data_IF_568216365145
#
_entry.id   IF_568216365145
#
_cell.length_a   1.000
_cell.length_b   1.000
_cell.length_c   1.000
_cell.angle_alpha   90.00
_cell.angle_beta   90.00
_cell.angle_gamma   90.00
#
_symmetry.space_group_name_H-M   'P 1'
#
loop_
_entity.id
_entity.type
_entity.pdbx_description
1 polymer ?
#
# COMPACT_ATOMS: atom_id res chain seq x y z
N UNK A 1 -35.53 11.87 -0.23
CA UNK A 1 -35.20 11.78 -1.10
C UNK A 1 -33.25 12.04 -0.51
N UNK A 2 -32.81 10.19 -0.94
CA UNK A 2 -31.60 10.11 -0.53
C UNK A 2 -30.59 10.30 -1.48
N UNK A 3 -29.64 11.16 -1.72
CA UNK A 3 -28.83 11.48 -2.81
C UNK A 3 -27.52 10.32 -2.37
N UNK A 4 -27.45 9.26 -3.22
CA UNK A 4 -26.22 8.30 -2.53
C UNK A 4 -25.38 8.78 -4.03
N UNK A 5 -24.57 9.36 -3.79
CA UNK A 5 -23.54 9.50 -4.69
C UNK A 5 -22.81 7.98 -4.58
N UNK A 6 -23.05 7.39 -5.67
CA UNK A 6 -21.83 6.20 -6.28
C UNK A 6 -20.83 6.79 -6.53
N UNK A 7 -19.87 7.11 -5.89
CA UNK A 7 -18.58 7.59 -6.30
C UNK A 7 -17.92 6.46 -7.62
N UNK A 8 -17.88 6.84 -8.62
CA UNK A 8 -18.03 6.58 -10.21
C UNK A 8 -16.62 5.37 -9.98
N UNK A 9 -16.96 4.46 -9.99
CA UNK A 9 -15.81 3.23 -10.04
C UNK A 9 -15.65 3.11 -11.47
N UNK A 10 -15.23 4.03 -11.90
CA UNK A 10 -15.14 3.60 -13.76
C UNK A 10 -13.57 3.41 -13.87
N UNK A 11 -13.22 1.96 -13.79
CA UNK A 11 -12.03 1.21 -14.05
C UNK A 11 -11.24 2.53 -14.85
N UNK A 12 -10.43 3.11 -13.80
CA UNK A 12 -9.29 4.41 -14.17
C UNK A 12 -8.11 3.76 -15.45
N UNK A 13 -8.17 2.31 -15.31
CA UNK A 13 -6.48 1.51 -15.96
C UNK A 13 -5.46 2.53 -15.82
N UNK A 14 -5.47 3.08 -14.65
CA UNK A 14 -4.40 3.93 -14.30
C UNK A 14 -3.31 2.91 -13.68
N UNK A 15 -1.73 2.83 -14.90
CA UNK A 15 -1.01 1.95 -14.25
C UNK A 15 -0.11 2.98 -14.05
N UNK A 16 1.04 3.11 -12.72
CA UNK A 16 2.02 3.51 -11.98
C UNK A 16 3.14 2.82 -12.45
N UNK A 17 3.99 3.70 -13.61
CA UNK A 17 5.56 2.99 -13.62
C UNK A 17 6.42 3.35 -12.99
N UNK A 18 7.36 2.83 -12.16
CA UNK A 18 8.60 3.63 -11.63
C UNK A 18 9.88 2.70 -12.24
N UNK A 19 10.74 2.56 -11.73
CA UNK A 19 12.12 2.27 -12.18
C UNK A 19 11.86 0.73 -12.83
N UNK A 20 12.73 0.76 -13.87
CA UNK A 20 12.46 -0.88 -14.47
C UNK A 20 12.53 -1.95 -13.79
N UNK A 21 13.13 -1.75 -12.51
CA UNK A 21 13.71 -2.89 -11.30
C UNK A 21 12.58 -3.53 -10.69
N UNK A 22 11.63 -2.33 -10.25
CA UNK A 22 10.80 -2.63 -9.06
C UNK A 22 9.04 -2.74 -10.41
N UNK A 23 8.29 -3.76 -9.96
CA UNK A 23 6.69 -3.70 -10.56
C UNK A 23 5.97 -3.08 -10.99
N UNK A 24 5.10 -2.99 -11.62
CA UNK A 24 3.88 -1.86 -12.20
C UNK A 24 2.95 -1.97 -11.34
N UNK A 25 2.53 -1.06 -10.53
CA UNK A 25 1.44 -0.69 -9.93
C UNK A 25 0.10 -0.32 -10.59
N UNK A 26 -1.27 -0.81 -10.57
CA UNK A 26 -2.33 -0.27 -11.11
C UNK A 26 -3.02 -0.03 -10.04
N UNK A 27 -3.58 1.33 -10.24
CA UNK A 27 -4.57 2.01 -9.23
C UNK A 27 -5.82 0.82 -8.88
N UNK A 28 -6.39 0.41 -10.25
CA UNK A 28 -7.52 -0.52 -9.56
C UNK A 28 -6.79 -1.49 -8.65
N UNK A 29 -5.78 -2.20 -8.79
CA UNK A 29 -5.68 -3.39 -7.62
C UNK A 29 -5.72 -2.72 -6.07
N UNK A 30 -5.15 -1.63 -5.88
CA UNK A 30 -4.89 -0.63 -4.75
C UNK A 30 -6.50 -0.57 -4.33
N UNK A 31 -7.66 -0.30 -4.91
CA UNK A 31 -8.96 -0.55 -4.87
C UNK A 31 -9.16 -1.36 -4.19
N UNK A 32 -9.19 -2.68 -5.22
CA UNK A 32 -9.63 -3.84 -4.38
C UNK A 32 -9.29 -4.06 -3.39
N UNK A 33 -7.88 -4.15 -3.14
CA UNK A 33 -7.12 -4.35 -2.20
C UNK A 33 -7.08 -3.35 -0.51
N UNK A 34 -7.48 -2.99 -0.85
CA UNK A 34 -8.08 -1.23 0.48
C UNK A 34 -9.07 -0.61 -0.48
N UNK A 35 -9.90 -0.45 1.07
CA UNK A 35 -11.56 0.17 1.26
C UNK A 35 -10.98 1.66 1.36
N UNK A 36 -11.27 2.25 -0.07
CA UNK A 36 -10.98 3.53 -0.19
C UNK A 36 -12.41 4.23 -0.09
N UNK A 37 -12.51 5.03 0.74
CA UNK A 37 -13.85 5.83 0.45
C UNK A 37 -14.11 7.02 -1.39
N UNK A 38 -15.42 6.53 -1.18
CA UNK A 38 -15.65 6.67 -2.95
C UNK A 38 -15.43 8.46 -2.97
N UNK A 39 -15.35 9.43 -1.93
CA UNK A 39 -14.58 10.66 -2.06
C UNK A 39 -13.26 11.33 -2.99
N UNK A 40 -12.28 10.15 -2.41
CA UNK A 40 -11.21 9.63 -3.32
C UNK A 40 -11.32 9.60 -4.80
N UNK A 41 -10.90 11.05 -5.09
CA UNK A 41 -10.87 11.08 -6.90
C UNK A 41 -9.50 10.33 -7.24
N UNK A 42 -10.11 9.75 -8.43
CA UNK A 42 -8.61 8.79 -8.82
C UNK A 42 -7.00 9.71 -8.26
N UNK A 43 -7.40 11.22 -9.22
CA UNK A 43 -6.12 12.04 -9.64
C UNK A 43 -5.59 12.17 -7.85
N UNK A 44 -6.38 11.97 -7.07
CA UNK A 44 -5.60 12.11 -5.56
C UNK A 44 -5.26 10.85 -5.24
N UNK A 45 -5.88 9.88 -5.32
CA UNK A 45 -4.97 8.48 -5.09
C UNK A 45 -4.07 8.01 -5.98
N UNK A 46 -4.32 8.62 -6.95
CA UNK A 46 -2.64 8.47 -8.14
C UNK A 46 -1.55 9.44 -7.03
N UNK A 47 -1.90 10.38 -7.04
CA UNK A 47 -0.86 10.81 -6.48
C UNK A 47 -0.26 10.16 -5.23
N UNK A 48 -0.85 9.87 -4.32
CA UNK A 48 -0.31 9.17 -2.83
C UNK A 48 0.16 7.45 -3.56
N UNK A 49 -0.52 7.42 -4.19
CA UNK A 49 0.54 6.19 -5.21
C UNK A 49 1.33 6.55 -5.37
N UNK A 50 2.12 7.58 -5.91
CA UNK A 50 3.53 7.92 -6.46
C UNK A 50 4.31 8.11 -5.59
N UNK A 51 3.74 9.22 -4.40
CA UNK A 51 4.56 9.32 -3.15
C UNK A 51 5.01 8.17 -2.50
N UNK A 52 4.10 6.82 -2.72
CA UNK A 52 4.49 5.63 -1.53
C UNK A 52 5.31 4.88 -2.48
N UNK A 53 5.29 4.66 -3.66
CA UNK A 53 6.04 3.92 -4.66
C UNK A 53 7.78 4.45 -4.21
N UNK A 54 7.93 6.18 -4.67
CA UNK A 54 8.93 6.49 -4.17
C UNK A 54 9.58 6.18 -2.73
N UNK A 55 8.79 6.39 -2.00
CA UNK A 55 9.49 5.87 -0.80
C UNK A 55 9.58 4.32 -0.68
N UNK A 56 8.85 3.41 -0.49
CA UNK A 56 9.06 2.31 -0.78
C UNK A 56 10.64 1.99 -1.24
N UNK A 57 10.75 2.75 -2.70
CA UNK A 57 11.80 2.72 -3.82
C UNK A 57 12.73 2.71 -2.98
N UNK A 58 13.17 3.90 -2.27
CA UNK A 58 14.24 4.33 -1.68
C UNK A 58 14.47 3.65 -0.95
N UNK A 59 13.48 3.19 -0.03
CA UNK A 59 13.78 1.92 1.39
C UNK A 59 14.35 0.59 0.53
N UNK A 60 14.04 0.27 -0.27
CA UNK A 60 14.90 -0.44 -1.30
C UNK A 60 15.91 -0.43 -2.22
N UNK A 61 16.36 0.77 -2.27
CA UNK A 61 17.08 0.91 -2.99
C UNK A 61 18.44 -0.16 -3.03
N UNK A 62 18.93 -0.63 -1.90
CA UNK A 62 20.41 -1.20 -1.30
C UNK A 62 19.78 -2.73 -2.10
N UNK A 63 18.49 -2.83 -2.44
CA UNK A 63 18.24 -4.48 -3.56
C UNK A 63 18.75 -4.46 -5.02
N UNK A 64 19.07 -2.89 -5.22
CA UNK A 64 19.31 -2.51 -7.24
C UNK A 64 20.79 -3.47 -7.34
N UNK A 65 21.66 -3.15 -6.05
CA UNK A 65 22.80 -3.86 -6.57
C UNK A 65 22.95 -5.55 -6.44
N UNK A 66 21.44 -5.81 -5.76
CA UNK A 66 21.89 -7.14 -5.56
C UNK A 66 21.95 -7.90 -7.00
N UNK A 67 20.50 -7.40 -7.44
CA UNK A 67 20.04 -8.25 -8.51
C UNK A 67 19.48 -7.52 -9.58
N UNK A 68 19.15 -7.63 -11.07
CA UNK A 68 18.75 -6.81 -12.21
C UNK A 68 17.04 -6.20 -12.27
N UNK A 69 16.81 -7.32 -11.66
CA UNK A 69 15.14 -7.02 -10.82
C UNK A 69 14.51 -7.67 -9.28
N UNK A 70 13.70 -6.75 -9.24
CA UNK A 70 13.22 -7.61 -8.07
C UNK A 70 12.71 -8.87 -8.63
N UNK A 71 11.96 -9.09 -8.61
CA UNK A 71 11.78 -10.62 -8.97
C UNK A 71 12.96 -11.93 -8.85
N UNK A 72 13.95 -11.34 -9.28
CA UNK A 72 15.29 -12.57 -9.36
C UNK A 72 15.69 -12.51 -8.01
N UNK A 73 15.42 -11.61 -7.07
CA UNK A 73 15.65 -11.94 -5.30
C UNK A 73 14.47 -12.88 -4.75
N UNK A 74 13.50 -13.55 -5.68
CA UNK A 74 12.65 -14.27 -5.13
C UNK A 74 13.17 -15.82 -4.64
N UNK A 75 12.68 -16.41 -3.59
CA UNK A 75 12.99 -17.29 -2.88
C UNK A 75 11.82 -18.37 -4.08
N UNK A 76 10.38 -18.21 -3.93
CA UNK A 76 9.39 -18.56 -4.69
C UNK A 76 8.36 -17.90 -5.41
N UNK A 77 7.45 -18.51 -6.04
CA UNK A 77 6.12 -17.86 -6.47
C UNK A 77 5.43 -18.59 -6.06
N UNK A 78 4.13 -17.74 -5.75
CA UNK A 78 2.77 -18.09 -5.25
C UNK A 78 1.97 -17.20 -6.41
N UNK A 79 1.16 -18.16 -6.88
CA UNK A 79 -0.18 -18.06 -7.61
C UNK A 79 0.49 -16.91 -9.33
N UNK A 80 1.93 -18.03 -9.91
CA UNK A 80 2.55 -17.45 -10.82
C UNK A 80 3.23 -16.77 -11.23
N UNK A 81 3.15 -15.82 -9.42
CA UNK A 81 4.05 -14.37 -9.48
C UNK A 81 5.04 -14.54 -8.46
N UNK A 82 6.21 -14.16 -8.47
CA UNK A 82 7.20 -13.81 -7.87
C UNK A 82 6.67 -13.42 -6.01
N UNK A 83 7.47 -13.89 -5.17
CA UNK A 83 6.81 -13.49 -4.13
C UNK A 83 7.22 -12.27 -3.62
N UNK A 84 8.46 -11.77 -3.96
CA UNK A 84 8.97 -10.13 -4.04
C UNK A 84 8.28 -9.39 -4.48
N UNK A 85 7.11 -9.44 -5.35
CA UNK A 85 6.12 -8.94 -6.31
C UNK A 85 4.96 -8.43 -5.52
N UNK A 86 4.54 -9.43 -4.59
CA UNK A 86 3.47 -9.59 -3.67
C UNK A 86 3.74 -8.74 -2.36
N UNK A 87 4.92 -8.63 -2.24
CA UNK A 87 5.15 -8.49 -1.04
C UNK A 87 5.75 -6.70 -1.12
N UNK A 88 6.21 -6.23 -2.51
CA UNK A 88 6.26 -5.18 -2.95
C UNK A 88 4.65 -4.23 -3.34
N UNK A 89 3.95 -4.93 -3.98
CA UNK A 89 2.80 -4.29 -3.99
C UNK A 89 2.02 -4.28 -2.42
N UNK A 90 2.53 -5.40 -1.54
CA UNK A 90 1.74 -5.05 -0.32
C UNK A 90 2.36 -3.54 0.54
N UNK A 91 3.44 -3.81 0.43
CA UNK A 91 4.08 -2.48 0.97
C UNK A 91 3.68 -1.33 0.41
N UNK A 92 3.54 -1.03 -0.79
CA UNK A 92 3.16 -0.06 -1.41
C UNK A 92 1.24 0.27 -1.06
N UNK A 93 1.39 -0.54 -1.21
CA UNK A 93 -0.56 -0.65 -0.92
C UNK A 93 -0.63 -0.65 0.61
N UNK A 94 -0.49 -0.88 1.57
CA UNK A 94 -0.68 -0.75 3.11
C UNK A 94 0.08 0.77 3.39
N UNK A 95 1.24 1.17 2.45
CA UNK A 95 1.21 2.66 3.04
C UNK A 95 0.54 3.83 2.38
N UNK A 96 -0.33 3.31 0.83
CA UNK A 96 -1.41 4.25 0.70
C UNK A 96 -2.39 4.37 1.42
N UNK A 97 -3.12 3.04 1.99
CA UNK A 97 -3.86 2.89 2.73
C UNK A 97 -3.84 3.90 4.29
N UNK A 98 -2.86 4.30 4.51
CA UNK A 98 -2.25 4.38 5.97
C UNK A 98 -2.48 6.30 5.27
N UNK A 99 -2.17 6.43 4.42
CA UNK A 99 -1.91 8.21 3.72
C UNK A 99 -3.29 8.39 3.86
N UNK A 100 -3.90 7.59 3.29
CA UNK A 100 -5.48 7.94 2.83
C UNK A 100 -6.05 8.02 4.10
N UNK A 101 -6.44 7.10 4.46
CA UNK A 101 -6.44 7.19 6.07
C UNK A 101 -6.53 8.41 7.21
N UNK A 102 -4.91 8.50 6.98
CA UNK A 102 -4.96 9.84 7.08
C UNK A 102 -5.19 10.96 7.30
N UNK A 103 -5.02 11.50 5.91
CA UNK A 103 -5.06 12.65 4.87
C UNK A 103 -6.82 12.46 5.10
N UNK A 104 -7.86 11.72 5.07
CA UNK A 104 -8.82 12.14 5.11
C UNK A 104 -9.79 11.50 6.35
N UNK A 105 -9.15 11.42 7.80
CA UNK A 105 -10.00 11.31 8.56
C UNK A 105 -10.62 12.53 9.20
N UNK A 106 -9.58 13.54 9.19
CA UNK A 106 -10.13 14.97 9.21
C UNK A 106 -11.84 15.54 9.13
N UNK A 107 -12.24 14.63 7.49
CA UNK A 107 -13.16 15.39 7.08
C UNK A 107 -14.59 14.77 7.19
N UNK A 108 -14.73 13.69 8.52
CA UNK A 108 -15.73 12.90 8.87
C UNK A 108 -16.22 13.64 10.69
N UNK A 109 -15.67 14.28 10.91
CA UNK A 109 -15.77 14.60 12.50
C UNK A 109 -17.04 15.36 12.99
N UNK A 110 -18.01 15.37 12.23
CA UNK A 110 -19.21 16.03 12.35
C UNK A 110 -19.82 14.71 13.48
N UNK A 111 -19.93 14.91 14.56
CA UNK A 111 -20.76 14.60 16.16
C UNK A 111 -20.85 13.10 15.94
N UNK A 112 -20.11 12.29 15.23
CA UNK A 112 -20.15 10.66 15.44
C UNK A 112 -18.44 10.24 16.15
N UNK A 113 -17.77 11.38 16.15
CA UNK A 113 -16.08 11.40 15.91
C UNK A 113 -15.73 10.17 17.06
N UNK A 114 -16.15 10.69 18.66
CA UNK A 114 -15.04 10.22 19.30
C UNK A 114 -15.15 8.62 19.17
N UNK A 115 -15.79 7.61 18.94
CA UNK A 115 -15.84 6.05 18.80
C UNK A 115 -14.75 5.48 17.47
N UNK A 116 -15.07 6.55 16.65
CA UNK A 116 -14.82 6.25 15.47
C UNK A 116 -13.06 6.67 15.08
N UNK A 117 -12.67 7.48 16.14
CA UNK A 117 -11.30 7.94 15.69
C UNK A 117 -10.53 7.06 16.41
N UNK A 118 -10.92 6.23 17.50
CA UNK A 118 -9.95 5.20 18.01
C UNK A 118 -10.03 3.69 17.38
N UNK A 119 -11.03 3.39 16.70
CA UNK A 119 -10.50 2.42 15.65
C UNK A 119 -10.02 2.83 14.43
N UNK A 120 -10.40 4.26 13.64
CA UNK A 120 -9.43 3.98 12.86
C UNK A 120 -7.85 4.32 12.97
N UNK A 121 -7.57 4.97 14.06
CA UNK A 121 -6.35 5.05 14.50
C UNK A 121 -5.49 3.67 14.78
N UNK A 122 -6.41 2.71 15.38
CA UNK A 122 -5.53 1.37 15.42
C UNK A 122 -5.44 0.78 14.17
N UNK A 123 -6.03 1.10 12.91
CA UNK A 123 -5.98 0.58 11.58
C UNK A 123 -4.56 1.31 11.10
N UNK A 124 -4.92 2.49 10.85
CA UNK A 124 -3.38 3.30 10.54
C UNK A 124 -2.48 2.92 10.76
N UNK A 125 -1.95 2.42 12.06
CA UNK A 125 -0.95 1.94 12.68
C UNK A 125 -0.62 0.58 12.56
N UNK A 126 -1.86 -0.16 12.18
CA UNK A 126 -1.63 -1.95 11.48
C UNK A 126 -1.38 -1.63 10.10
N UNK A 127 -1.66 -0.91 9.48
CA UNK A 127 -1.23 -0.45 7.78
C UNK A 127 0.46 0.08 7.47
N UNK A 128 0.56 0.96 8.60
CA UNK A 128 2.36 1.26 9.12
C UNK A 128 3.16 -0.10 9.17
N UNK A 129 2.59 -1.15 10.17
CA UNK A 129 3.33 -1.81 10.58
C UNK A 129 3.39 -2.89 9.58
N UNK A 130 2.28 -3.18 8.92
CA UNK A 130 2.16 -3.98 7.68
C UNK A 130 2.96 -3.44 6.54
N UNK A 131 2.79 -2.11 6.39
CA UNK A 131 4.01 -1.71 5.36
C UNK A 131 5.46 -2.30 5.52
N UNK A 132 6.01 -1.59 7.03
CA UNK A 132 7.30 -1.96 7.47
C UNK A 132 7.58 -3.63 7.02
N UNK A 133 6.70 -4.28 7.77
CA UNK A 133 6.48 -6.38 7.92
C UNK A 133 7.15 -6.14 6.28
N UNK A 134 6.86 -5.98 5.49
CA UNK A 134 6.85 -6.55 3.68
C UNK A 134 7.85 -5.54 3.49
N UNK A 135 8.61 -4.46 4.09
CA UNK A 135 9.91 -4.41 3.39
C UNK A 135 11.02 -4.52 4.03
N UNK A 136 11.26 -5.30 5.10
CA UNK A 136 11.88 -6.16 6.06
C UNK A 136 11.78 -7.21 5.40
N UNK A 137 10.89 -7.63 5.12
CA UNK A 137 10.70 -9.45 3.93
C UNK A 137 11.75 -9.21 2.53
N UNK A 138 11.11 -7.56 2.23
CA UNK A 138 12.04 -7.87 0.63
C UNK A 138 13.56 -7.68 1.34
N UNK A 139 13.70 -7.33 2.05
CA UNK A 139 15.27 -6.74 2.42
C UNK A 139 15.76 -8.13 2.91
N UNK A 140 15.77 -9.09 3.46
CA UNK A 140 16.02 -10.30 3.78
C UNK A 140 16.32 -9.93 5.01
N UNK A 141 16.17 -9.14 5.94
CA UNK A 141 15.91 -9.44 7.63
C UNK A 141 14.80 -9.98 7.82
N UNK A 142 15.17 -11.72 7.96
CA UNK A 142 14.86 -12.34 8.97
C UNK A 142 14.04 -11.65 10.01
N UNK A 143 12.79 -11.78 10.05
CA UNK A 143 12.13 -12.06 11.67
C UNK A 143 12.54 -12.84 12.43
N UNK A 144 13.75 -11.92 13.31
CA UNK A 144 14.41 -13.11 14.46
C UNK A 144 12.95 -13.11 15.35
N UNK A 145 12.56 -14.22 15.35
CA UNK A 145 11.61 -15.02 16.03
C UNK A 145 12.44 -14.94 17.08
N UNK A 146 12.13 -14.02 18.23
CA UNK A 146 12.50 -14.48 19.61
C UNK A 146 11.90 -15.32 20.12
N UNK A 147 11.93 -16.49 20.02
CA UNK A 147 12.09 -18.06 20.80
C UNK A 147 11.96 -18.04 21.84
N UNK A 148 11.49 -17.17 22.91
CA UNK A 148 11.16 -17.05 24.09
C UNK A 148 11.70 -18.78 24.81
N UNK A 149 12.39 -18.80 25.00
CA UNK A 149 12.65 -20.18 25.55
C UNK A 149 12.70 -20.21 27.32
#
# INVERSE_FOLDING_TARGET
MGFVANGNITPSQIIIKSDPFFPQIALDDIREKIRIDGSVTNERLKQNIIEEVIDVNRLLKALKSKASQLSDLSEGEVDDLPETDYLYFSAVSNGVAAKVNEKYRSYDSSNAGLKNLEDSGLTIDEYRRNKQWAIQQLLGENHTVVELI
#
